data_IF_550395006841
#
_entry.id   IF_550395006841
#
_cell.length_a   1.000
_cell.length_b   1.000
_cell.length_c   1.000
_cell.angle_alpha   90.00
_cell.angle_beta   90.00
_cell.angle_gamma   90.00
#
_symmetry.space_group_name_H-M   'P 1'
#
loop_
_entity.id
_entity.type
_entity.pdbx_description
1 polymer ?
#
# COMPACT_ATOMS: atom_id res chain seq x y z
N UNK A 1 7.25 8.51 -4.96
CA UNK A 1 7.18 9.43 -6.09
C UNK A 1 6.43 9.22 -7.32
N UNK A 2 5.18 9.66 -7.60
CA UNK A 2 4.64 9.79 -8.65
C UNK A 2 3.99 10.93 -9.24
N UNK A 3 4.05 10.94 -10.68
CA UNK A 3 3.30 12.40 -11.06
C UNK A 3 1.85 11.77 -10.80
N UNK A 4 1.04 13.03 -10.97
CA UNK A 4 -0.79 13.09 -10.98
C UNK A 4 -1.45 12.37 -11.93
N UNK A 5 -0.02 12.18 -13.25
CA UNK A 5 -0.99 11.90 -14.45
C UNK A 5 -0.70 10.62 -14.68
N UNK A 6 0.39 9.78 -14.02
CA UNK A 6 0.92 8.91 -13.67
C UNK A 6 -0.03 7.12 -13.52
N UNK A 7 -0.42 6.86 -14.19
CA UNK A 7 -1.85 5.75 -14.12
C UNK A 7 -0.73 4.84 -13.20
N UNK A 8 -1.37 3.44 -12.66
CA UNK A 8 -0.55 2.61 -12.12
C UNK A 8 0.16 1.53 -12.85
N UNK A 9 -1.39 1.38 -13.99
CA UNK A 9 -0.80 0.74 -15.55
C UNK A 9 0.47 1.25 -15.76
N UNK A 10 0.82 1.79 -16.12
CA UNK A 10 1.88 2.90 -16.99
C UNK A 10 3.39 2.66 -15.55
N UNK A 11 3.11 2.99 -14.48
CA UNK A 11 4.26 2.15 -13.83
C UNK A 11 4.46 1.21 -13.35
N UNK A 12 3.77 0.20 -13.32
CA UNK A 12 4.31 -1.43 -13.61
C UNK A 12 4.60 -1.35 -15.03
N UNK A 13 3.96 -1.05 -15.73
CA UNK A 13 4.78 -1.38 -16.84
C UNK A 13 5.97 -0.93 -17.19
N UNK A 14 6.68 0.52 -16.69
CA UNK A 14 7.67 1.29 -16.47
C UNK A 14 8.86 -0.05 -15.70
N UNK A 15 8.26 -0.40 -14.55
CA UNK A 15 9.28 -0.92 -13.86
C UNK A 15 9.41 -2.62 -14.33
N UNK A 16 8.63 -2.89 -14.88
CA UNK A 16 8.80 -4.47 -15.88
C UNK A 16 9.83 -4.13 -16.98
N UNK A 17 9.68 -2.99 -17.55
CA UNK A 17 10.65 -2.59 -18.55
C UNK A 17 12.06 -2.31 -17.83
N UNK A 18 12.19 -1.57 -16.69
CA UNK A 18 13.35 -1.68 -15.90
C UNK A 18 14.39 -2.67 -15.37
N UNK A 19 13.11 -3.63 -15.29
CA UNK A 19 13.91 -4.60 -14.86
C UNK A 19 14.50 -5.12 -16.43
N UNK A 20 14.73 -5.11 -17.01
CA UNK A 20 15.47 -5.84 -17.65
C UNK A 20 16.72 -5.32 -17.85
N UNK A 21 16.90 -3.99 -17.83
CA UNK A 21 18.17 -3.18 -17.34
C UNK A 21 18.74 -3.07 -16.31
N UNK A 22 18.16 -2.55 -14.74
CA UNK A 22 18.40 -2.81 -13.78
C UNK A 22 17.31 -3.64 -13.07
N UNK A 23 17.78 -4.94 -12.62
CA UNK A 23 17.12 -5.36 -11.71
C UNK A 23 16.75 -5.15 -10.16
N UNK A 24 18.29 -4.37 -9.84
CA UNK A 24 17.79 -3.66 -8.37
C UNK A 24 17.17 -2.41 -8.16
N UNK A 25 17.02 -1.58 -9.44
CA UNK A 25 16.19 -0.79 -9.38
C UNK A 25 14.65 -0.71 -9.32
N UNK A 26 14.90 -1.75 -10.58
CA UNK A 26 13.84 -1.87 -10.49
C UNK A 26 12.68 -2.61 -9.39
N UNK A 27 13.17 -3.56 -8.50
CA UNK A 27 12.68 -3.58 -7.01
C UNK A 27 12.22 -3.05 -6.38
N UNK A 28 12.96 -1.78 -6.33
CA UNK A 28 13.14 -0.84 -5.40
C UNK A 28 11.85 0.06 -5.87
N UNK A 29 11.71 0.40 -6.96
CA UNK A 29 10.63 0.84 -7.98
C UNK A 29 9.32 0.12 -7.26
N UNK A 30 9.17 -1.25 -7.18
CA UNK A 30 8.16 -2.46 -7.39
C UNK A 30 7.81 -1.42 -5.57
N UNK A 31 8.94 -1.87 -4.75
CA UNK A 31 7.86 -1.46 -3.20
C UNK A 31 7.54 -0.13 -2.99
N UNK A 32 8.26 0.72 -3.99
CA UNK A 32 7.27 2.44 -3.73
C UNK A 32 5.99 2.41 -4.33
N UNK A 33 5.64 1.38 -5.31
CA UNK A 33 4.72 1.25 -6.01
C UNK A 33 3.89 0.50 -5.03
N UNK A 34 3.97 -1.09 -4.55
CA UNK A 34 3.31 -1.48 -3.32
C UNK A 34 3.29 -0.38 -2.17
N UNK A 35 3.98 0.51 -1.50
CA UNK A 35 3.47 1.60 -0.64
C UNK A 35 2.69 2.37 -0.91
N UNK A 36 2.96 3.02 -2.10
CA UNK A 36 2.02 3.99 -2.54
C UNK A 36 0.15 3.15 -2.98
N UNK A 37 0.24 2.13 -3.16
CA UNK A 37 -0.66 1.56 -3.10
C UNK A 37 -1.45 1.11 -1.84
N UNK A 38 -1.05 0.44 -1.66
CA UNK A 38 -1.27 0.42 -0.06
C UNK A 38 -2.00 1.61 0.79
N UNK A 39 -1.12 2.03 1.03
CA UNK A 39 -1.30 3.69 1.69
C UNK A 39 -2.63 4.21 1.17
N UNK A 40 -2.70 4.02 0.00
CA UNK A 40 -4.03 5.02 -0.66
C UNK A 40 -5.09 3.91 -0.54
N UNK A 41 -5.07 2.19 -0.51
CA UNK A 41 -6.23 1.47 0.14
C UNK A 41 -6.69 2.10 1.42
N UNK A 42 -5.29 2.30 2.50
CA UNK A 42 -5.80 2.94 3.51
C UNK A 42 -6.59 4.03 3.62
N UNK A 43 -6.27 4.86 2.98
CA UNK A 43 -7.01 6.08 2.95
C UNK A 43 -8.05 5.94 2.26
N UNK A 44 -8.66 5.01 1.55
CA UNK A 44 -9.83 4.84 0.95
C UNK A 44 -10.67 4.31 2.05
N UNK A 45 -10.39 2.94 2.55
CA UNK A 45 -11.20 1.89 3.60
C UNK A 45 -11.22 2.28 5.04
N UNK A 46 -9.82 3.38 5.09
CA UNK A 46 -10.02 3.49 6.56
C UNK A 46 -11.80 4.25 7.16
N UNK A 47 -11.55 4.65 8.30
CA UNK A 47 -12.76 5.24 8.78
C UNK A 47 -12.22 6.68 9.74
N UNK A 48 -10.82 6.49 9.51
CA UNK A 48 -10.48 8.19 10.14
C UNK A 48 -11.14 9.04 9.29
N UNK A 49 -10.50 10.27 9.60
CA UNK A 49 -11.02 11.83 8.57
C UNK A 49 -9.10 11.39 7.71
N UNK A 50 -9.80 12.00 6.78
CA UNK A 50 -8.09 12.13 5.72
C UNK A 50 -7.03 12.52 5.99
N UNK A 51 -7.37 13.53 7.06
CA UNK A 51 -6.37 14.14 7.59
C UNK A 51 -5.50 13.34 8.46
N UNK A 52 -6.27 12.89 9.77
CA UNK A 52 -5.85 11.96 10.01
C UNK A 52 -5.04 10.50 9.57
N UNK A 53 -5.49 9.76 8.91
CA UNK A 53 -5.06 8.72 8.18
C UNK A 53 -3.54 9.14 7.27
N UNK A 54 -3.40 10.29 6.88
CA UNK A 54 -2.47 11.00 6.25
C UNK A 54 -1.55 11.90 7.49
N UNK A 55 -1.72 11.69 8.38
CA UNK A 55 -0.62 12.15 9.62
C UNK A 55 -0.29 10.65 9.77
N UNK A 56 -0.77 9.64 10.18
CA UNK A 56 -0.24 8.39 10.69
C UNK A 56 0.31 7.78 9.05
N UNK A 57 0.31 8.01 8.35
CA UNK A 57 1.15 7.69 6.74
C UNK A 57 2.06 8.55 7.33
N UNK A 58 2.40 9.74 6.95
CA UNK A 58 3.68 10.48 7.11
C UNK A 58 4.74 9.62 7.80
N UNK A 59 4.64 9.19 8.88
CA UNK A 59 5.50 8.08 9.89
C UNK A 59 5.29 7.08 9.77
N UNK A 60 4.82 6.36 8.47
CA UNK A 60 4.27 4.90 8.60
C UNK A 60 5.38 4.50 7.39
N UNK A 61 6.90 3.84 7.94
CA UNK A 61 7.55 3.14 7.09
C UNK A 61 7.50 1.94 6.92
N UNK A 62 7.63 0.84 6.08
CA UNK A 62 7.87 -0.49 6.37
C UNK A 62 6.95 -1.69 6.16
N UNK A 63 6.56 -2.56 5.98
CA UNK A 63 5.69 -3.45 6.04
C UNK A 63 4.66 -3.64 7.43
N UNK A 64 5.55 -3.67 8.56
CA UNK A 64 4.94 -4.02 9.87
C UNK A 64 3.97 -2.62 10.05
N UNK A 65 4.60 -1.18 9.72
CA UNK A 65 3.76 -0.49 10.14
C UNK A 65 2.53 -0.38 8.90
N UNK A 66 2.93 -1.03 8.01
CA UNK A 66 1.17 -0.68 6.96
C UNK A 66 0.43 -1.66 7.55
N UNK A 67 0.90 -2.83 7.88
CA UNK A 67 0.22 -3.74 8.65
C UNK A 67 -0.42 -3.37 10.05
N UNK A 68 -0.05 -2.65 11.11
CA UNK A 68 -0.33 -2.19 11.84
C UNK A 68 -1.49 -1.16 11.59
N UNK A 69 -1.22 -0.07 11.00
CA UNK A 69 -2.20 0.74 10.24
C UNK A 69 -3.43 0.45 9.89
N UNK A 70 -3.11 -0.80 8.94
CA UNK A 70 -4.33 -1.40 8.32
C UNK A 70 -5.31 -2.02 9.21
N UNK A 71 -4.69 -2.62 10.19
CA UNK A 71 -5.58 -3.10 11.20
C UNK A 71 -6.44 -2.31 11.86
N UNK A 72 -5.57 -1.26 11.97
CA UNK A 72 -6.78 -0.04 12.94
C UNK A 72 -7.37 0.96 12.00
N UNK A 73 -7.29 0.85 11.16
CA UNK A 73 -8.02 1.97 10.02
C UNK A 73 -9.23 1.08 9.33
N UNK A 74 -8.68 0.01 8.55
CA UNK A 74 -9.56 -0.54 7.93
C UNK A 74 -10.47 -2.03 8.73
N UNK A 75 -9.51 -2.50 9.29
CA UNK A 75 -10.15 -4.06 10.18
C UNK A 75 -11.01 -3.46 11.26
N UNK A 76 -9.95 -2.72 12.14
CA UNK A 76 -10.85 -2.11 13.62
C UNK A 76 -11.97 -0.96 13.64
N UNK A 77 -11.44 -0.14 12.44
CA UNK A 77 -12.01 1.37 12.04
C UNK A 77 -13.52 1.18 11.63
N UNK A 78 -14.07 -0.09 11.03
CA UNK A 78 -15.03 -0.38 10.03
C UNK A 78 -16.12 -0.55 11.65
N UNK A 79 -16.46 0.23 12.72
CA UNK A 79 -17.21 0.20 14.10
C UNK A 79 -18.54 1.18 13.64
N UNK A 80 -18.70 1.57 12.85
CA UNK A 80 -19.86 1.59 12.47
C UNK A 80 -21.15 0.61 12.26
N UNK A 81 -21.64 0.06 13.16
CA UNK A 81 -22.74 -1.00 13.93
C UNK A 81 -23.27 -1.17 12.42
N UNK A 82 -23.57 -0.52 11.72
CA UNK A 82 -24.42 -0.48 10.30
C UNK A 82 -23.87 -1.09 9.16
N UNK A 83 -22.55 -1.38 9.04
CA UNK A 83 -21.61 -1.95 7.68
C UNK A 83 -21.25 -3.48 8.25
N UNK A 84 -21.53 -4.48 7.77
CA UNK A 84 -21.98 -5.68 8.49
C UNK A 84 -20.40 -6.34 7.37
N UNK A 85 -19.29 -5.36 6.87
CA UNK A 85 -18.09 -6.30 6.09
C UNK A 85 -17.33 -6.19 7.03
N UNK A 86 -16.84 -7.51 7.63
CA UNK A 86 -15.91 -7.96 8.30
C UNK A 86 -14.37 -7.54 6.81
N UNK A 87 -13.46 -6.61 7.28
CA UNK A 87 -12.63 -6.62 6.49
C UNK A 87 -11.59 -7.15 6.60
N UNK A 88 -10.87 -7.86 5.58
CA UNK A 88 -9.75 -8.90 5.83
C UNK A 88 -8.22 -7.94 6.77
N UNK A 89 -7.50 -9.03 7.32
CA UNK A 89 -6.26 -8.23 7.50
C UNK A 89 -5.30 -8.42 6.08
N UNK A 90 -3.99 -7.60 6.55
CA UNK A 90 -3.32 -7.18 5.02
C UNK A 90 -2.77 -7.89 4.35
N UNK A 91 -2.22 -9.16 5.92
CA UNK A 91 -1.67 -10.38 5.42
C UNK A 91 -2.17 -11.35 4.43
N UNK A 92 -4.23 -11.67 4.50
CA UNK A 92 -4.63 -12.51 3.94
C UNK A 92 -5.16 -11.87 2.90
N UNK A 93 -4.92 -10.54 2.42
CA UNK A 93 -5.41 -9.72 1.22
C UNK A 93 -4.53 -10.09 0.55
N UNK A 94 -3.11 -10.17 0.66
CA UNK A 94 -1.84 -9.97 -0.22
C UNK A 94 -1.77 -11.98 -0.15
N UNK A 95 -2.13 -12.39 -1.43
CA UNK A 95 -1.77 -13.90 -2.01
C UNK A 95 -0.22 -14.35 -1.50
N UNK A 96 0.67 -13.59 -1.76
CA UNK A 96 2.17 -13.93 -0.92
C UNK A 96 2.70 -13.41 -0.18
N UNK A 97 2.00 -12.99 1.55
CA UNK A 97 2.62 -12.44 2.21
C UNK A 97 4.18 -12.48 2.58
N UNK A 98 4.77 -14.04 2.51
CA UNK A 98 6.18 -13.92 3.01
C UNK A 98 7.02 -13.36 2.15
N UNK A 99 6.72 -13.66 0.44
CA UNK A 99 7.75 -13.32 -0.70
C UNK A 99 7.68 -11.67 -0.30
N UNK A 100 6.59 -11.12 -0.08
CA UNK A 100 6.32 -9.53 -0.27
C UNK A 100 7.72 -8.90 1.28
N UNK A 101 7.58 -9.85 2.80
CA UNK A 101 8.68 -9.63 3.52
C UNK A 101 9.86 -9.66 2.74
N UNK A 102 9.98 -10.70 2.19
CA UNK A 102 11.52 -10.70 1.25
C UNK A 102 11.82 -9.83 0.40
N UNK A 103 10.78 -9.27 -0.51
CA UNK A 103 11.00 -8.01 -0.79
C UNK A 103 11.55 -6.62 -0.48
N UNK A 104 10.62 -6.70 0.93
CA UNK A 104 11.08 -5.57 1.66
C UNK A 104 12.02 -5.78 2.67
N UNK A 105 12.66 -6.54 2.66
CA UNK A 105 14.36 -7.13 3.39
C UNK A 105 15.43 -6.88 1.90
N UNK A 106 14.57 -7.39 0.57
CA UNK A 106 15.75 -6.81 -0.48
C UNK A 106 16.26 -5.08 -0.34
N UNK A 107 15.05 -4.39 -0.29
CA UNK A 107 14.55 -2.99 -0.40
C UNK A 107 15.72 -2.24 0.64
N UNK A 108 15.46 -3.27 1.77
CA UNK A 108 16.54 -2.46 3.18
C UNK A 108 18.01 -2.47 2.97
N UNK A 109 18.37 -3.97 2.65
CA UNK A 109 19.45 -4.21 2.20
C UNK A 109 20.10 -3.01 0.77
N UNK A 110 19.19 -2.82 0.03
CA UNK A 110 19.74 -2.41 -1.58
C UNK A 110 20.24 -0.76 -0.38
N UNK A 111 19.07 -0.03 -0.20
CA UNK A 111 18.81 1.48 0.25
C UNK A 111 19.52 1.78 1.21
N UNK A 112 20.15 0.67 2.12
CA UNK A 112 21.40 0.54 3.08
C UNK A 112 22.93 0.53 2.92
N UNK A 113 23.01 -0.11 1.63
CA UNK A 113 24.23 -0.07 0.89
C UNK A 113 25.15 -1.77 1.90
N UNK A 114 23.71 -2.15 2.43
CA UNK A 114 24.11 -3.62 2.85
C UNK A 114 24.32 -4.65 2.41
N UNK A 115 23.94 -4.83 1.62
CA UNK A 115 24.56 -5.70 0.07
C UNK A 115 24.14 -5.63 -1.09
N UNK A 116 24.40 -6.63 -1.56
CA UNK A 116 24.25 -6.84 -3.27
C UNK A 116 23.20 -8.44 -3.54
N UNK A 117 22.64 -8.32 -4.52
CA UNK A 117 22.25 -9.59 -5.10
C UNK A 117 22.40 -10.11 -6.47
N UNK A 118 22.01 -10.80 -6.92
CA UNK A 118 22.05 -11.23 -8.25
C UNK A 118 20.58 -11.26 -9.12
N UNK A 119 20.61 -10.85 -10.46
CA UNK A 119 19.55 -10.64 -11.11
C UNK A 119 18.56 -11.25 -10.93
N UNK A 120 18.31 -12.85 -10.76
CA UNK A 120 17.49 -13.71 -10.75
C UNK A 120 16.66 -12.83 -9.47
N UNK A 121 17.62 -13.10 -8.27
CA UNK A 121 16.81 -12.83 -6.54
C UNK A 121 16.08 -11.60 -6.79
N UNK A 122 16.66 -10.65 -7.26
CA UNK A 122 15.72 -9.16 -7.50
C UNK A 122 14.70 -9.50 -8.21
N UNK A 123 14.86 -9.67 -9.74
CA UNK A 123 13.30 -10.30 -10.62
C UNK A 123 12.64 -10.61 -9.75
N UNK A 124 12.68 -12.09 -8.94
CA UNK A 124 11.70 -13.12 -8.22
C UNK A 124 11.05 -11.74 -6.90
N UNK A 125 11.75 -11.11 -6.48
CA UNK A 125 11.40 -10.27 -5.45
C UNK A 125 10.54 -9.22 -5.74
N UNK A 126 10.93 -8.39 -6.91
CA UNK A 126 10.41 -7.33 -7.83
C UNK A 126 9.11 -8.42 -8.01
N UNK A 127 8.15 -9.57 -8.95
CA UNK A 127 7.12 -10.16 -9.06
C UNK A 127 6.50 -9.96 -7.56
N UNK A 128 7.07 -10.53 -6.78
CA UNK A 128 6.38 -10.82 -5.54
C UNK A 128 5.54 -9.37 -5.19
N UNK A 129 6.52 -7.98 -5.45
CA UNK A 129 5.52 -6.79 -4.94
C UNK A 129 5.20 -6.23 -6.26
N UNK A 130 4.89 -6.69 -7.02
CA UNK A 130 3.83 -6.20 -8.24
C UNK A 130 2.28 -6.82 -7.76
N UNK A 131 2.72 -8.27 -7.61
CA UNK A 131 1.19 -9.29 -7.31
C UNK A 131 0.67 -8.72 -6.41
N UNK A 132 1.50 -8.35 -4.65
CA UNK A 132 0.90 -8.09 -3.68
C UNK A 132 0.18 -6.50 -4.17
N UNK A 133 0.52 -5.67 -4.79
CA UNK A 133 0.10 -4.19 -5.21
C UNK A 133 -1.08 -4.65 -5.73
N UNK A 134 -1.46 -5.52 -6.70
CA UNK A 134 -2.26 -6.45 -7.45
C UNK A 134 -3.48 -6.58 -6.76
N UNK A 135 -3.13 -7.66 -5.63
CA UNK A 135 -3.94 -8.09 -4.45
C UNK A 135 -4.53 -6.89 -4.05
N UNK A 136 -3.76 -6.07 -3.46
CA UNK A 136 -4.55 -4.57 -2.61
C UNK A 136 -5.59 -3.87 -3.95
N UNK A 137 -5.47 -4.03 -4.90
CA UNK A 137 -5.63 -3.27 -6.16
C UNK A 137 -7.28 -4.11 -6.25
N UNK A 138 -7.31 -5.51 -6.06
CA UNK A 138 -8.37 -5.88 -6.41
C UNK A 138 -9.31 -6.30 -4.92
N UNK A 139 -8.61 -6.51 -4.03
CA UNK A 139 -9.06 -6.21 -2.58
C UNK A 139 -9.81 -4.86 -2.79
N UNK A 140 -10.03 -3.71 -3.18
CA UNK A 140 -10.49 -2.51 -3.18
C UNK A 140 -11.55 -2.31 -3.90
N UNK A 141 -11.11 -3.32 -5.20
CA UNK A 141 -12.31 -3.11 -6.22
C UNK A 141 -13.45 -3.88 -5.69
N UNK A 142 -13.49 -5.30 -5.10
CA UNK A 142 -14.30 -5.62 -3.89
C UNK A 142 -15.58 -4.97 -3.46
N UNK A 143 -15.26 -3.89 -2.87
CA UNK A 143 -15.52 -2.71 -2.11
C UNK A 143 -15.98 -1.67 -3.08
N UNK A 144 -16.24 -1.89 -4.46
CA UNK A 144 -16.33 -0.05 -5.62
C UNK A 144 -15.46 0.54 -5.43
N UNK A 145 -14.07 0.03 -4.52
CA UNK A 145 -13.11 1.31 -4.92
C UNK A 145 -12.48 1.24 -5.94
N UNK A 146 -11.99 2.40 -6.71
CA UNK A 146 -10.96 2.58 -7.53
C UNK A 146 -9.85 3.29 -6.71
N UNK A 147 -8.65 2.80 -6.29
CA UNK A 147 -7.99 3.61 -5.96
C UNK A 147 -6.77 4.13 -6.43
N UNK A 148 -6.81 4.19 -7.54
CA UNK A 148 -6.20 4.66 -8.57
C UNK A 148 -6.68 6.12 -9.08
N UNK A 149 -8.10 6.50 -8.89
CA UNK A 149 -8.95 7.68 -9.63
C UNK A 149 -8.87 8.53 -7.99
N UNK A 150 -9.89 9.88 -7.93
CA UNK A 150 -9.94 10.53 -7.09
C UNK A 150 -10.26 9.69 -5.93
N UNK A 151 -9.48 10.25 -4.62
CA UNK A 151 -9.87 9.43 -3.56
C UNK A 151 -11.33 10.16 -2.87
N UNK A 152 -11.92 9.35 -2.11
CA UNK A 152 -13.12 10.08 -1.26
C UNK A 152 -12.85 10.79 -0.38
N UNK A 153 -13.42 11.66 0.22
CA UNK A 153 -12.97 12.86 1.41
C UNK A 153 -13.46 12.68 2.25
N UNK A 154 -12.86 12.15 3.47
CA UNK A 154 -13.27 12.23 4.64
C UNK A 154 -13.36 13.28 5.57
N UNK A 155 -13.89 14.01 6.03
CA UNK A 155 -13.99 15.17 7.39
C UNK A 155 -14.40 14.43 8.70
N UNK A 156 -12.99 15.39 9.10
CA UNK A 156 -13.47 15.47 10.95
C UNK A 156 -14.95 16.28 11.16
N UNK A 157 -15.30 15.28 11.84
CA UNK A 157 -16.39 15.15 12.85
C UNK A 157 -16.35 16.15 13.86
N UNK A 158 -16.14 17.67 13.21
CA UNK A 158 -16.66 18.63 14.64
C UNK A 158 -17.90 18.55 15.19
N UNK A 159 -17.53 17.72 17.03
CA UNK A 159 -18.77 18.24 17.59
C UNK A 159 -18.90 19.02 17.81
N UNK A 160 -19.81 20.46 17.25
CA UNK A 160 -19.85 21.60 17.68
C UNK A 160 -20.44 21.27 19.07
N UNK A 161 -19.82 21.56 20.57
CA UNK A 161 -20.59 21.63 21.76
C UNK A 161 -21.53 23.12 21.35
N UNK A 162 -22.25 22.75 20.57
CA UNK A 162 -23.80 24.15 21.32
C UNK A 162 -24.75 23.39 21.80
N UNK A 163 -24.25 24.35 23.28
CA UNK A 163 -25.93 23.72 24.41
C UNK A 163 -25.15 23.83 25.90
N UNK A 164 -24.56 24.43 26.70
CA UNK A 164 -24.48 24.82 27.51
C UNK A 164 -24.57 26.40 27.74
#
# INVERSE_FOLDING_TARGET
MFLVKDASSNREQRIKQLSNEDPALAELLAIIHFEWTVRRAIIALGTSSNYEIRQALEQCHGLKRYKELWKKEVVQGGLDKASPVTHKSLNTVISYWEGLIKAFDLRHRLVHGVGSCSTEYAIERLGWAIVAAGDVRTYCLDYNINIDARLPVRRRVTISQSGM
#
